data_IF_192394842151
#
_entry.id   IF_192394842151
#
_cell.length_a   1.000
_cell.length_b   1.000
_cell.length_c   1.000
_cell.angle_alpha   90.00
_cell.angle_beta   90.00
_cell.angle_gamma   90.00
#
_symmetry.space_group_name_H-M   'P 1'
#
loop_
_entity.id
_entity.type
_entity.pdbx_description
1 polymer ?
#
# COMPACT_ATOMS: atom_id res chain seq x y z
N UNK A 1 -13.21 -13.70 6.80
CA UNK A 1 -13.32 -12.53 7.26
C UNK A 1 -12.07 -11.66 6.99
N UNK A 2 -12.04 -10.96 6.24
CA UNK A 2 -10.02 -10.93 6.36
C UNK A 2 -9.84 -9.81 7.64
N UNK A 3 -8.81 -9.46 8.20
CA UNK A 3 -8.25 -8.83 9.51
C UNK A 3 -8.75 -7.50 9.28
N UNK A 4 -9.04 -7.00 7.88
CA UNK A 4 -8.84 -5.83 7.51
C UNK A 4 -10.72 -5.63 7.17
N UNK A 5 -10.78 -6.01 7.38
CA UNK A 5 -12.78 -5.83 6.81
C UNK A 5 -13.19 -5.41 7.71
N UNK A 6 -12.93 -5.41 9.16
CA UNK A 6 -13.75 -5.56 10.19
C UNK A 6 -13.79 -3.83 10.66
N UNK A 7 -12.62 -2.77 10.42
CA UNK A 7 -11.85 -1.91 10.41
C UNK A 7 -11.82 -0.35 10.09
N UNK A 8 -12.60 -0.21 8.70
CA UNK A 8 -12.71 0.34 7.56
C UNK A 8 -13.31 1.48 8.28
N UNK A 9 -12.92 3.21 8.55
CA UNK A 9 -14.07 3.71 8.48
C UNK A 9 -15.30 4.02 7.30
N UNK A 10 -16.13 4.15 6.89
CA UNK A 10 -16.66 4.65 5.80
C UNK A 10 -16.05 6.06 4.84
N UNK A 11 -15.80 5.38 3.55
CA UNK A 11 -15.00 6.60 2.75
C UNK A 11 -15.74 7.99 3.01
N UNK A 12 -14.92 8.90 3.20
CA UNK A 12 -16.11 10.06 3.15
C UNK A 12 -15.34 10.92 1.86
N UNK A 13 -16.97 10.71 1.14
CA UNK A 13 -17.48 11.39 -0.24
C UNK A 13 -16.44 10.62 -0.77
N UNK A 14 -16.58 10.15 -1.79
CA UNK A 14 -16.61 9.46 -3.37
C UNK A 14 -17.53 8.31 -3.81
N UNK A 15 -18.66 9.06 -4.01
CA UNK A 15 -19.75 8.70 -5.29
C UNK A 15 -18.93 7.88 -6.35
N UNK A 16 -18.67 6.68 -6.41
CA UNK A 16 -17.91 5.44 -7.73
C UNK A 16 -19.24 4.68 -7.81
N UNK A 17 -20.79 5.66 -8.40
CA UNK A 17 -21.53 4.84 -8.85
C UNK A 17 -21.12 5.68 -10.49
N UNK A 18 -20.75 4.97 -11.06
CA UNK A 18 -20.53 5.03 -12.59
C UNK A 18 -19.38 4.47 -13.21
N UNK A 19 -19.46 3.15 -13.08
CA UNK A 19 -18.80 2.11 -14.33
C UNK A 19 -19.66 1.30 -14.63
N UNK A 20 -20.39 1.10 -15.24
CA UNK A 20 -21.07 0.57 -16.49
C UNK A 20 -20.75 -0.76 -16.97
N UNK A 21 -21.10 -2.14 -17.01
CA UNK A 21 -20.95 -2.64 -17.22
C UNK A 21 -20.75 -2.46 -19.01
N UNK A 22 -19.76 -2.43 -19.57
CA UNK A 22 -19.57 -2.54 -21.10
C UNK A 22 -18.87 -4.30 -21.52
N UNK A 23 -19.33 -5.25 -22.33
CA UNK A 23 -18.45 -6.13 -22.42
C UNK A 23 -18.14 -6.10 -23.69
N UNK A 24 -16.87 -6.14 -24.04
CA UNK A 24 -16.18 -6.40 -24.88
C UNK A 24 -15.04 -7.99 -25.52
N UNK A 25 -15.77 -9.08 -26.04
CA UNK A 25 -15.07 -10.04 -26.93
C UNK A 25 -13.49 -10.05 -26.70
N UNK A 26 -13.30 -11.06 -26.32
CA UNK A 26 -11.57 -11.63 -26.66
C UNK A 26 -11.81 -12.13 -28.01
N UNK A 27 -11.00 -11.41 -29.00
CA UNK A 27 -10.45 -12.09 -30.33
C UNK A 27 -9.06 -12.50 -30.41
N UNK A 28 -8.74 -13.74 -29.92
CA UNK A 28 -7.31 -13.90 -29.97
C UNK A 28 -6.67 -13.24 -31.74
N UNK A 29 -5.83 -13.16 -31.61
CA UNK A 29 -4.90 -13.56 -32.91
C UNK A 29 -3.08 -13.88 -32.57
N UNK A 30 -2.54 -14.45 -32.97
CA UNK A 30 -1.09 -14.94 -33.30
C UNK A 30 -0.10 -14.07 -34.26
N UNK A 31 0.91 -13.47 -33.85
CA UNK A 31 1.99 -13.84 -34.89
C UNK A 31 2.89 -12.30 -34.91
N UNK A 32 3.96 -12.75 -34.73
CA UNK A 32 5.16 -12.05 -35.95
C UNK A 32 6.09 -11.04 -34.52
N UNK A 33 7.40 -12.16 -34.73
CA UNK A 33 8.71 -11.53 -34.08
C UNK A 33 9.19 -9.98 -35.00
N UNK A 34 9.86 -9.24 -34.50
CA UNK A 34 10.75 -9.07 -35.43
C UNK A 34 11.54 -7.74 -34.62
N UNK A 35 12.85 -7.82 -34.01
CA UNK A 35 13.92 -7.19 -34.17
C UNK A 35 14.13 -6.01 -34.81
N UNK A 36 14.62 -4.92 -34.33
CA UNK A 36 15.40 -3.89 -34.82
C UNK A 36 15.39 -2.25 -34.81
N UNK A 37 15.73 -1.76 -33.81
CA UNK A 37 16.44 -0.31 -34.23
C UNK A 37 16.68 0.47 -33.12
N UNK A 38 18.33 0.40 -32.54
CA UNK A 38 18.80 1.05 -31.17
C UNK A 38 19.12 2.38 -31.59
N UNK A 39 18.37 2.93 -32.29
CA UNK A 39 19.11 4.61 -32.47
C UNK A 39 18.07 5.94 -32.03
N UNK A 40 16.93 5.51 -31.25
CA UNK A 40 15.55 6.47 -31.09
C UNK A 40 15.95 6.96 -28.97
N UNK A 41 16.41 5.83 -28.44
CA UNK A 41 16.36 5.32 -27.36
C UNK A 41 16.49 6.53 -26.51
N UNK A 42 17.35 7.59 -26.22
CA UNK A 42 17.39 8.44 -25.26
C UNK A 42 16.58 9.84 -25.25
N UNK A 43 16.15 10.08 -26.01
CA UNK A 43 14.26 10.82 -26.62
C UNK A 43 13.64 10.71 -26.22
N UNK A 44 13.43 9.18 -26.43
CA UNK A 44 12.03 8.07 -25.73
C UNK A 44 11.70 8.04 -24.88
N UNK A 45 13.45 7.19 -24.19
CA UNK A 45 12.91 7.21 -22.40
C UNK A 45 12.64 8.25 -21.59
N UNK A 46 13.58 9.45 -21.96
CA UNK A 46 12.93 11.09 -21.01
C UNK A 46 11.39 11.39 -21.37
N UNK A 47 10.91 11.34 -22.86
CA UNK A 47 9.44 11.54 -22.56
C UNK A 47 8.68 10.87 -21.40
N UNK A 48 9.10 9.17 -22.13
CA UNK A 48 8.81 8.28 -21.28
C UNK A 48 8.84 8.59 -19.86
N UNK A 49 9.69 8.98 -19.23
CA UNK A 49 10.20 9.11 -17.77
C UNK A 49 9.41 10.03 -17.18
N UNK A 50 9.22 11.40 -18.28
CA UNK A 50 8.45 12.73 -18.08
C UNK A 50 6.58 12.48 -17.98
N UNK A 51 6.40 11.49 -19.06
CA UNK A 51 4.97 10.43 -18.68
C UNK A 51 4.46 10.35 -17.40
N UNK A 52 5.28 9.11 -17.23
CA UNK A 52 5.26 8.30 -15.94
C UNK A 52 5.38 9.12 -14.68
N UNK A 53 5.83 10.30 -14.52
CA UNK A 53 5.93 11.38 -13.83
C UNK A 53 4.87 12.23 -13.15
N UNK A 54 4.43 12.29 -14.40
CA UNK A 54 2.78 13.17 -14.85
C UNK A 54 1.77 12.12 -14.17
N UNK A 55 1.52 10.70 -14.32
CA UNK A 55 0.71 9.94 -13.82
C UNK A 55 0.77 9.72 -12.68
N UNK A 56 2.18 9.61 -11.90
CA UNK A 56 2.29 9.73 -10.39
C UNK A 56 1.69 11.19 -9.72
N UNK A 57 1.82 12.30 -10.40
CA UNK A 57 1.54 13.34 -9.49
C UNK A 57 -0.05 13.32 -10.10
N UNK A 58 -0.97 12.63 -10.68
CA UNK A 58 -2.38 12.79 -11.21
C UNK A 58 -3.09 11.52 -10.11
N UNK A 59 -2.09 10.17 -9.95
CA UNK A 59 -2.48 9.41 -9.12
C UNK A 59 -2.16 9.71 -7.82
N UNK A 60 -1.60 10.78 -6.86
CA UNK A 60 -1.51 11.32 -5.48
C UNK A 60 -2.93 12.63 -5.41
N UNK A 61 -2.88 13.18 -6.66
CA UNK A 61 -4.18 14.29 -6.93
C UNK A 61 -6.06 13.32 -6.99
N UNK A 62 -5.52 11.91 -7.03
CA UNK A 62 -6.61 10.87 -6.86
C UNK A 62 -7.56 10.80 -8.22
N UNK A 63 -6.54 11.31 -9.88
CA UNK A 63 -7.18 11.23 -10.77
C UNK A 63 -7.15 10.16 -11.27
N UNK A 64 -7.71 8.57 -10.47
CA UNK A 64 -7.18 7.58 -11.10
C UNK A 64 -7.36 6.78 -12.40
N UNK A 65 -9.07 7.27 -12.74
CA UNK A 65 -9.25 6.69 -13.94
C UNK A 65 -8.50 7.78 -14.97
N UNK A 66 -8.31 8.67 -15.20
CA UNK A 66 -7.19 9.29 -16.16
C UNK A 66 -5.56 8.76 -16.22
N UNK A 67 -5.29 8.30 -14.98
CA UNK A 67 -3.68 7.31 -15.03
C UNK A 67 -4.25 6.04 -15.45
N UNK A 68 -5.09 5.44 -14.92
CA UNK A 68 -5.20 4.06 -15.36
C UNK A 68 -5.52 3.65 -17.49
N UNK A 69 -5.73 5.01 -17.59
CA UNK A 69 -6.21 4.90 -19.35
C UNK A 69 -4.73 5.26 -19.56
N UNK A 70 -3.93 6.28 -19.25
CA UNK A 70 -2.91 6.52 -19.85
C UNK A 70 -1.86 5.34 -19.59
N UNK A 71 -1.72 4.95 -18.41
CA UNK A 71 -0.96 3.22 -17.81
C UNK A 71 -1.34 2.79 -19.22
N UNK A 72 -2.60 2.17 -19.40
CA UNK A 72 -2.82 1.12 -20.45
C UNK A 72 -2.48 1.47 -21.94
N UNK A 73 -2.28 2.94 -22.32
CA UNK A 73 -1.72 3.19 -23.52
C UNK A 73 -0.08 3.03 -23.35
N UNK A 74 0.74 3.37 -22.41
CA UNK A 74 1.72 3.42 -22.17
C UNK A 74 2.51 1.55 -22.21
N UNK A 75 1.77 1.38 -21.56
CA UNK A 75 1.89 -0.67 -21.61
C UNK A 75 1.67 -1.05 -22.48
N UNK A 76 1.13 -0.20 -23.78
CA UNK A 76 1.02 -1.56 -24.84
C UNK A 76 2.07 -1.20 -26.25
N UNK A 77 2.70 0.01 -26.02
CA UNK A 77 3.93 -0.08 -26.33
C UNK A 77 5.72 -0.76 -25.52
N UNK A 78 4.97 -0.06 -24.18
CA UNK A 78 6.23 -0.88 -23.42
C UNK A 78 5.59 -1.85 -22.70
N UNK A 79 5.35 -3.15 -22.81
CA UNK A 79 4.56 -4.23 -22.01
C UNK A 79 5.36 -4.60 -20.85
N UNK A 80 6.70 -4.41 -20.52
CA UNK A 80 7.48 -4.80 -19.77
C UNK A 80 8.31 -3.89 -18.91
N UNK A 81 7.42 -2.37 -19.22
CA UNK A 81 7.63 -1.34 -17.86
C UNK A 81 7.45 -1.62 -16.35
N UNK A 82 8.04 -1.89 -15.34
CA UNK A 82 8.05 -1.86 -14.38
C UNK A 82 7.37 -1.23 -13.33
N UNK A 83 7.42 0.23 -13.49
CA UNK A 83 7.31 0.95 -13.09
C UNK A 83 5.94 1.50 -13.28
N UNK A 84 5.45 1.08 -14.59
CA UNK A 84 3.65 1.26 -15.07
C UNK A 84 3.00 0.14 -14.28
N UNK A 85 3.35 -1.08 -14.27
CA UNK A 85 2.71 -2.48 -13.73
C UNK A 85 2.80 -1.44 -11.97
N UNK A 86 3.70 -0.97 -11.74
CA UNK A 86 3.85 -0.63 -10.27
C UNK A 86 3.04 0.19 -9.88
N UNK A 87 2.53 1.32 -10.77
CA UNK A 87 1.50 2.46 -10.36
C UNK A 87 0.24 1.65 -10.72
N UNK A 88 0.21 1.18 -11.49
CA UNK A 88 -1.33 0.11 -11.79
C UNK A 88 -1.84 -0.51 -10.68
N UNK A 89 0.01 -1.51 -9.72
CA UNK A 89 -1.22 -1.86 -8.87
C UNK A 89 -1.33 -1.00 -7.90
N UNK A 90 -0.56 -0.04 -7.74
CA UNK A 90 -1.03 1.32 -6.43
C UNK A 90 -2.70 1.80 -6.62
N UNK A 91 -2.62 1.96 -7.81
CA UNK A 91 -4.34 2.41 -8.14
C UNK A 91 -5.54 1.60 -7.70
N UNK A 92 -5.34 0.09 -8.66
CA UNK A 92 -5.85 -1.34 -8.41
C UNK A 92 -6.10 -1.58 -6.11
N UNK A 93 -5.31 -1.14 -6.27
CA UNK A 93 -5.55 -1.25 -4.53
C UNK A 93 -5.81 0.00 -3.79
N UNK A 94 -6.58 1.29 -4.44
CA UNK A 94 -7.49 1.65 -4.03
C UNK A 94 -8.67 1.62 -4.23
N UNK A 95 -9.10 0.85 -5.77
CA UNK A 95 -9.79 0.53 -5.49
C UNK A 95 -10.43 -1.40 -4.92
N UNK A 96 -9.58 -1.58 -3.99
CA UNK A 96 -10.02 -2.94 -3.86
C UNK A 96 -9.64 -4.44 -5.19
N UNK A 97 -8.99 -4.34 -5.79
CA UNK A 97 -8.80 -5.13 -6.99
C UNK A 97 -7.56 -6.19 -6.45
N UNK A 98 -7.77 -7.34 -5.89
CA UNK A 98 -6.61 -7.68 -4.97
C UNK A 98 -5.71 -8.22 -6.24
N UNK A 99 -6.54 -9.09 -6.37
CA UNK A 99 -6.24 -10.16 -7.03
C UNK A 99 -5.23 -9.49 -8.74
N UNK A 100 -5.59 -8.21 -9.21
CA UNK A 100 -5.31 -7.35 -9.95
C UNK A 100 -3.85 -6.67 -9.63
N UNK A 101 -3.92 -6.36 -8.46
CA UNK A 101 -2.50 -5.96 -7.66
C UNK A 101 -1.36 -7.14 -7.43
N UNK A 102 -2.23 -8.03 -7.41
CA UNK A 102 -0.78 -9.37 -7.35
C UNK A 102 -0.26 -9.43 -8.46
N UNK A 103 -0.93 -9.45 -9.58
CA UNK A 103 -0.56 -10.13 -10.99
C UNK A 103 0.52 -8.39 -11.27
N UNK A 104 -0.17 -7.35 -11.11
CA UNK A 104 0.32 -6.24 -11.71
C UNK A 104 1.92 -5.61 -10.62
N UNK A 105 1.93 -6.04 -9.58
CA UNK A 105 3.30 -6.32 -8.51
C UNK A 105 3.92 -7.14 -9.03
N UNK A 106 4.02 -8.52 -9.51
CA UNK A 106 4.66 -9.43 -9.99
C UNK A 106 5.32 -9.38 -11.15
N UNK A 107 4.46 -8.40 -12.48
CA UNK A 107 5.12 -8.46 -13.63
C UNK A 107 5.94 -7.26 -12.93
N UNK A 108 6.01 -6.45 -12.24
CA UNK A 108 7.05 -5.30 -11.79
C UNK A 108 8.25 -5.72 -11.30
N UNK A 109 7.88 -6.78 -10.42
CA UNK A 109 9.24 -7.44 -10.00
C UNK A 109 10.15 -8.66 -11.08
N UNK A 110 9.54 -8.68 -12.01
CA UNK A 110 9.76 -9.66 -12.89
C UNK A 110 10.64 -8.70 -14.03
N UNK A 111 10.00 -7.56 -14.28
CA UNK A 111 10.72 -6.82 -15.32
C UNK A 111 11.49 -5.36 -14.48
N UNK A 112 11.61 -5.43 -13.12
CA UNK A 112 12.81 -4.48 -12.18
C UNK A 112 14.17 -4.61 -12.64
N UNK A 113 15.12 -3.95 -13.03
CA UNK A 113 16.02 -4.07 -13.47
C UNK A 113 16.83 -5.20 -12.53
N UNK A 114 17.93 -6.10 -12.43
CA UNK A 114 18.79 -6.14 -11.28
C UNK A 114 19.69 -5.77 -10.69
N UNK A 115 19.81 -4.26 -10.99
CA UNK A 115 20.85 -3.07 -10.88
C UNK A 115 20.91 -3.51 -9.77
N UNK A 116 22.33 -2.91 -8.87
CA UNK A 116 22.22 -2.48 -7.31
C UNK A 116 21.54 -1.23 -6.97
N UNK A 117 21.51 -0.25 -8.04
CA UNK A 117 20.63 1.40 -7.46
C UNK A 117 18.88 0.88 -7.80
N UNK A 118 18.50 -0.22 -7.88
CA UNK A 118 17.33 -0.36 -8.23
C UNK A 118 16.91 -1.47 -6.87
N UNK A 119 17.57 -1.40 -5.90
CA UNK A 119 17.52 -2.58 -4.97
C UNK A 119 16.45 -2.52 -3.75
N UNK A 120 16.66 -1.05 -3.47
CA UNK A 120 15.33 -0.34 -2.74
C UNK A 120 14.06 -0.33 -3.16
N UNK A 121 13.84 -0.49 -4.42
CA UNK A 121 12.58 -0.32 -5.24
C UNK A 121 12.18 -1.67 -5.39
N UNK A 122 13.18 -2.70 -5.40
CA UNK A 122 13.13 -4.12 -5.34
C UNK A 122 12.07 -4.73 -4.36
N UNK A 123 12.71 -3.95 -3.64
CA UNK A 123 12.33 -4.73 -1.23
C UNK A 123 11.23 -4.04 -1.53
N UNK A 124 10.96 -2.91 -1.49
CA UNK A 124 9.80 -2.15 -1.45
C UNK A 124 8.51 -2.74 -2.29
N UNK A 125 8.75 -3.33 -3.71
CA UNK A 125 7.82 -3.80 -4.80
C UNK A 125 7.44 -5.60 -3.97
N UNK A 126 8.61 -6.23 -3.09
CA UNK A 126 8.49 -7.47 -2.73
C UNK A 126 7.64 -7.25 -0.69
N UNK A 127 7.74 -6.27 -1.01
CA UNK A 127 7.02 -5.80 0.48
C UNK A 127 5.52 -5.32 0.61
N UNK A 128 5.34 -4.50 -0.67
CA UNK A 128 4.05 -4.39 -1.03
C UNK A 128 3.25 -5.81 -1.85
N UNK A 129 3.90 -6.53 -2.53
CA UNK A 129 3.29 -7.65 -2.87
C UNK A 129 2.92 -8.53 -1.41
N UNK A 130 3.82 -8.57 -0.54
CA UNK A 130 3.47 -9.86 0.41
C UNK A 130 2.42 -9.23 1.35
N UNK A 131 2.27 -7.71 1.47
CA UNK A 131 1.02 -7.40 1.97
C UNK A 131 -0.53 -7.16 0.92
N UNK A 132 -0.22 -7.03 -0.41
CA UNK A 132 -1.18 -7.70 -0.95
C UNK A 132 -1.48 -9.00 -0.62
N UNK A 133 -0.80 -9.94 -0.82
CA UNK A 133 -0.55 -11.69 -0.48
C UNK A 133 -1.83 -11.82 1.26
N UNK A 134 -1.70 -11.25 2.18
CA UNK A 134 -2.37 -10.57 3.34
C UNK A 134 -3.67 -10.51 3.06
N UNK A 135 -3.82 -9.55 2.17
CA UNK A 135 -5.52 -9.51 1.84
C UNK A 135 -5.95 -10.40 1.49
N UNK A 136 -5.51 -11.90 0.87
CA UNK A 136 -6.30 -12.83 0.10
C UNK A 136 -5.96 -13.83 0.60
N UNK A 137 -5.06 -13.98 2.82
CA UNK A 137 -5.44 -14.73 3.25
C UNK A 137 -4.12 -15.89 3.02
N UNK A 138 -3.30 -15.46 1.90
CA UNK A 138 -2.27 -16.41 1.76
C UNK A 138 -0.83 -16.20 2.51
N UNK A 139 -1.61 -16.47 3.70
CA UNK A 139 0.12 -16.25 4.80
C UNK A 139 1.47 -16.74 4.63
N UNK A 140 1.50 -17.84 4.19
CA UNK A 140 2.67 -18.76 3.73
C UNK A 140 3.34 -18.26 2.73
N UNK A 141 2.77 -17.74 1.85
CA UNK A 141 3.36 -17.03 0.75
C UNK A 141 3.87 -15.59 0.98
N UNK A 142 3.16 -15.15 2.18
CA UNK A 142 3.17 -13.53 2.28
C UNK A 142 4.87 -13.72 2.97
N UNK A 143 4.77 -14.63 4.72
CA UNK A 143 5.60 -14.71 5.22
C UNK A 143 7.20 -14.94 4.41
N UNK A 144 7.49 -15.77 3.38
CA UNK A 144 8.22 -16.30 2.14
C UNK A 144 8.44 -14.74 1.77
N UNK A 145 7.90 -13.95 1.12
CA UNK A 145 8.10 -12.90 0.02
C UNK A 145 8.76 -11.63 1.17
N UNK A 146 8.11 -11.63 2.69
CA UNK A 146 8.79 -10.90 3.60
C UNK A 146 10.17 -10.71 4.03
N UNK A 147 10.06 -12.34 4.35
CA UNK A 147 11.65 -12.88 5.02
C UNK A 147 12.62 -12.12 3.39
N UNK A 148 12.23 -12.90 2.61
CA UNK A 148 13.33 -12.34 1.31
C UNK A 148 13.70 -10.85 1.26
N UNK A 149 12.57 -10.25 1.54
CA UNK A 149 12.75 -8.70 1.33
C UNK A 149 13.47 -7.95 2.36
N UNK A 150 13.36 -8.37 3.73
CA UNK A 150 13.97 -8.03 4.80
C UNK A 150 15.54 -8.35 4.65
N UNK A 151 15.63 -9.39 4.19
CA UNK A 151 17.32 -10.30 4.26
C UNK A 151 18.15 -9.39 3.30
N UNK A 152 16.97 -9.15 2.39
CA UNK A 152 17.75 -7.73 1.25
C UNK A 152 18.07 -6.00 1.91
N UNK A 153 17.04 -5.87 2.69
CA UNK A 153 17.07 -4.35 2.99
C UNK A 153 16.15 -4.26 4.68
N UNK A 154 17.07 -5.02 5.60
CA UNK A 154 16.57 -5.09 6.84
C UNK A 154 15.88 -3.97 7.31
N UNK A 155 15.72 -2.67 6.77
CA UNK A 155 15.26 -1.39 7.26
C UNK A 155 14.35 -0.23 6.24
N UNK A 156 13.87 -1.60 5.48
CA UNK A 156 13.48 -0.91 4.31
C UNK A 156 11.44 -1.37 5.36
N UNK A 157 10.89 -0.13 4.71
CA UNK A 157 9.93 0.46 6.04
C UNK A 157 8.96 -0.53 5.41
N UNK A 158 8.15 -0.84 3.93
CA UNK A 158 7.16 -1.46 3.63
C UNK A 158 7.36 -3.28 3.67
N UNK A 159 8.86 -3.92 3.96
CA UNK A 159 8.63 -5.07 4.23
C UNK A 159 9.11 -5.04 5.62
N UNK A 160 9.66 -3.84 6.78
CA UNK A 160 8.75 -4.13 8.12
C UNK A 160 7.91 -4.03 8.66
N UNK A 161 6.89 -3.48 7.98
CA UNK A 161 5.36 -3.04 8.08
C UNK A 161 4.96 -4.93 7.74
N UNK A 162 5.05 -5.16 6.70
CA UNK A 162 4.59 -7.26 6.21
C UNK A 162 5.04 -7.86 7.40
N UNK A 163 6.35 -7.60 7.96
CA UNK A 163 6.95 -8.35 8.90
C UNK A 163 6.21 -8.15 10.50
N UNK A 164 5.96 -6.72 10.56
CA UNK A 164 4.50 -6.61 11.80
C UNK A 164 3.68 -7.50 11.48
N UNK A 165 3.29 -7.57 10.46
CA UNK A 165 2.23 -8.61 10.14
C UNK A 165 2.09 -10.29 10.15
N UNK A 166 2.96 -10.30 9.40
CA UNK A 166 3.05 -11.56 9.63
C UNK A 166 3.23 -12.36 10.65
N UNK A 167 4.12 -11.49 12.33
CA UNK A 167 4.28 -11.77 13.41
C UNK A 167 2.90 -11.58 14.28
N UNK A 168 2.40 -10.93 13.89
CA UNK A 168 0.77 -10.34 14.19
C UNK A 168 -0.07 -11.54 13.93
N UNK A 169 -0.41 -12.16 12.90
CA UNK A 169 -0.64 -13.16 12.86
C UNK A 169 -0.31 -14.78 13.11
N UNK A 170 1.45 -14.86 13.31
CA UNK A 170 1.30 -16.10 14.11
C UNK A 170 1.59 -16.28 15.15
N UNK A 171 0.76 -15.20 16.23
CA UNK A 171 0.66 -14.49 17.54
C UNK A 171 1.48 -14.73 18.22
N UNK A 172 2.72 -13.67 17.25
CA UNK A 172 4.10 -13.23 17.98
C UNK A 172 3.61 -11.66 18.54
N UNK A 173 3.00 -11.37 19.39
CA UNK A 173 2.69 -9.85 19.54
C UNK A 173 3.81 -9.00 20.20
N UNK A 174 4.71 -9.54 20.69
CA UNK A 174 5.39 -9.04 21.13
C UNK A 174 6.79 -8.89 19.94
N UNK A 175 6.81 -9.56 18.99
CA UNK A 175 7.94 -9.32 17.60
C UNK A 175 6.90 -8.48 16.91
N UNK A 176 5.57 -8.35 16.52
CA UNK A 176 4.81 -7.93 16.28
C UNK A 176 4.92 -5.76 16.25
N UNK A 177 5.12 -5.55 17.45
CA UNK A 177 5.03 -4.75 18.23
C UNK A 177 6.97 -3.74 17.60
N UNK A 178 7.60 -4.84 17.81
CA UNK A 178 8.83 -4.43 17.42
C UNK A 178 9.04 -4.11 16.13
N UNK A 179 8.73 -4.91 15.25
CA UNK A 179 8.86 -4.83 13.74
C UNK A 179 8.30 -3.35 13.06
N UNK A 180 6.52 -3.06 13.58
CA UNK A 180 6.16 -1.71 13.90
C UNK A 180 7.38 -0.31 14.25
N UNK A 181 7.87 -0.58 15.21
CA UNK A 181 8.48 0.48 16.17
C UNK A 181 9.86 0.93 15.32
N UNK A 182 10.78 -0.49 14.86
CA UNK A 182 11.81 -0.43 13.89
C UNK A 182 10.94 0.50 12.60
N UNK A 183 10.07 0.43 12.00
CA UNK A 183 9.52 1.30 10.59
C UNK A 183 9.66 2.68 11.17
N UNK A 184 8.78 2.92 12.23
CA UNK A 184 8.26 4.06 12.47
C UNK A 184 9.89 5.14 12.96
N UNK A 185 10.73 4.00 13.59
CA UNK A 185 12.32 4.66 13.82
C UNK A 185 12.91 5.21 12.39
N UNK A 186 12.42 4.56 11.17
CA UNK A 186 13.08 5.03 9.83
C UNK A 186 11.87 5.82 8.98
N UNK A 187 10.79 6.02 9.34
CA UNK A 187 10.12 6.79 9.35
C UNK A 187 9.03 7.13 10.48
N UNK A 188 9.57 8.51 10.73
CA UNK A 188 8.44 8.60 12.36
C UNK A 188 7.50 9.62 12.39
N UNK A 189 7.21 9.80 11.29
CA UNK A 189 5.94 10.70 10.46
C UNK A 189 5.43 9.83 9.73
N UNK A 190 5.41 8.62 9.34
CA UNK A 190 4.57 7.45 8.26
C UNK A 190 3.09 7.69 9.12
N UNK A 191 1.99 8.07 8.53
CA UNK A 191 1.24 7.97 9.16
C UNK A 191 0.30 6.72 8.65
N UNK A 192 0.23 5.81 7.82
CA UNK A 192 0.09 4.62 7.07
C UNK A 192 0.58 3.74 8.57
N UNK A 193 1.66 4.32 8.73
CA UNK A 193 2.41 2.80 9.77
C UNK A 193 1.93 3.20 11.13
N UNK A 194 1.84 4.16 11.68
CA UNK A 194 1.08 4.77 12.51
C UNK A 194 -0.37 4.02 12.92
N UNK A 195 -1.09 4.45 12.12
CA UNK A 195 -2.32 3.89 12.17
C UNK A 195 -2.55 2.33 12.21
N UNK A 196 -1.57 1.48 11.24
CA UNK A 196 -1.46 -0.04 11.44
C UNK A 196 -1.14 -0.32 12.96
N UNK A 197 -0.07 0.10 13.58
CA UNK A 197 0.13 0.12 15.20
C UNK A 197 -0.92 0.17 16.09
N UNK A 198 -1.79 1.29 15.77
CA UNK A 198 -2.76 1.69 16.55
C UNK A 198 -3.74 0.85 16.53
N UNK A 199 -3.84 0.37 15.29
CA UNK A 199 -5.02 -1.07 14.51
C UNK A 199 -4.85 -2.20 15.57
N UNK A 200 -3.19 -2.48 15.29
CA UNK A 200 -2.57 -3.51 16.33
C UNK A 200 -2.94 -3.74 17.32
N UNK A 201 -2.49 -2.47 18.27
CA UNK A 201 -3.02 -2.23 19.16
C UNK A 201 -4.89 -2.59 19.80
N UNK A 202 -5.52 -2.25 19.14
CA UNK A 202 -6.50 -2.51 19.24
C UNK A 202 -7.18 -3.60 19.52
N UNK A 203 -6.66 -4.37 18.37
CA UNK A 203 -6.97 -5.93 17.86
C UNK A 203 -6.64 -6.65 19.35
N UNK A 204 -5.30 -6.58 19.44
CA UNK A 204 -4.92 -7.23 20.76
C UNK A 204 -5.28 -6.89 22.41
N UNK A 205 -6.32 -5.98 21.94
CA UNK A 205 -7.22 -5.53 23.62
C UNK A 205 -5.72 -5.01 24.34
N UNK A 206 -5.07 -4.10 23.87
CA UNK A 206 -3.77 -3.32 24.80
C UNK A 206 -4.34 -1.75 24.62
N UNK A 207 -5.49 -1.68 25.10
CA UNK A 207 -6.15 -0.23 25.44
C UNK A 207 -5.24 0.75 25.74
N UNK A 208 -4.10 0.48 26.49
CA UNK A 208 -3.26 1.42 27.35
C UNK A 208 -2.17 2.20 26.19
N UNK A 209 -1.97 1.17 25.56
CA UNK A 209 -0.37 1.62 24.23
C UNK A 209 -1.48 2.05 23.04
N UNK A 210 -2.63 1.62 22.94
CA UNK A 210 -3.63 2.39 22.13
C UNK A 210 -3.73 3.93 22.39
N UNK A 211 -4.31 4.08 23.09
CA UNK A 211 -4.96 5.54 23.92
C UNK A 211 -3.43 6.24 23.95
N UNK A 212 -2.47 5.70 24.30
CA UNK A 212 -0.89 6.64 24.49
C UNK A 212 -0.21 6.61 22.83
N UNK A 213 -0.65 6.10 21.44
CA UNK A 213 -0.08 6.47 20.64
C UNK A 213 -1.37 7.23 20.11
N UNK A 214 -2.36 7.35 20.14
CA UNK A 214 -3.60 8.56 19.49
C UNK A 214 -3.66 9.42 20.36
N UNK A 215 -2.66 9.79 21.46
CA UNK A 215 -2.58 10.78 22.33
C UNK A 215 -1.31 11.59 21.61
N UNK A 216 -0.42 10.78 20.94
CA UNK A 216 0.73 11.33 20.47
C UNK A 216 0.42 11.80 19.02
N UNK A 217 -0.33 11.32 18.20
CA UNK A 217 -0.88 11.69 17.01
C UNK A 217 -1.85 12.71 17.36
N UNK A 218 -2.78 13.03 18.34
CA UNK A 218 -3.65 14.22 19.17
C UNK A 218 -2.50 15.63 19.21
N UNK A 219 -1.30 15.21 19.81
CA UNK A 219 -0.70 16.51 20.12
C UNK A 219 0.28 16.79 19.76
N UNK A 220 0.86 16.18 18.42
CA UNK A 220 2.07 16.17 17.52
C UNK A 220 1.52 17.22 16.41
N UNK A 221 1.77 18.34 16.04
CA UNK A 221 2.15 19.08 14.95
C UNK A 221 2.73 18.77 13.64
N UNK A 222 3.31 17.57 13.93
CA UNK A 222 3.78 16.89 12.59
C UNK A 222 2.92 16.17 11.50
N UNK A 223 1.75 15.55 12.53
CA UNK A 223 1.25 14.63 11.65
C UNK A 223 -0.45 15.68 11.17
N UNK A 224 -0.92 15.04 9.85
CA UNK A 224 -2.17 15.79 9.36
C UNK A 224 -3.20 15.80 9.77
N UNK A 225 -4.32 16.38 9.30
CA UNK A 225 -5.40 16.14 9.91
C UNK A 225 -6.23 15.08 9.84
N UNK A 226 -6.24 14.25 8.94
CA UNK A 226 -6.83 12.76 8.78
C UNK A 226 -6.72 11.70 10.03
N UNK A 227 -5.06 12.18 10.06
CA UNK A 227 -4.69 11.07 11.49
C UNK A 227 -5.46 11.51 12.40
N UNK A 228 -5.38 12.66 12.44
CA UNK A 228 -6.02 13.61 13.80
C UNK A 228 -7.54 12.99 14.19
N UNK A 229 -8.50 12.82 12.69
CA UNK A 229 -9.67 12.26 12.81
C UNK A 229 -9.74 10.74 12.72
N UNK A 230 -8.63 10.71 12.17
CA UNK A 230 -8.34 8.60 12.51
C UNK A 230 -8.58 8.38 14.40
N UNK A 231 -7.54 9.19 15.17
CA UNK A 231 -6.72 8.79 16.60
C UNK A 231 -8.05 9.22 16.93
N UNK A 232 -8.68 10.39 16.84
CA UNK A 232 -10.18 10.58 17.35
C UNK A 232 -10.95 9.73 17.03
N UNK A 233 -11.55 9.22 16.06
CA UNK A 233 -12.68 8.38 15.89
C UNK A 233 -12.40 7.21 16.86
N UNK A 234 -10.66 6.13 16.74
CA UNK A 234 -10.83 5.25 18.00
C UNK A 234 -10.43 5.64 18.67
N UNK A 235 -10.37 6.57 19.15
CA UNK A 235 -10.63 7.05 20.75
C UNK A 235 -11.97 6.88 21.37
N UNK A 236 -12.89 7.80 20.72
CA UNK A 236 -14.17 7.64 20.55
C UNK A 236 -15.16 6.44 20.47
N UNK A 237 -14.18 5.07 19.76
CA UNK A 237 -14.59 4.20 19.72
C UNK A 237 -14.78 3.19 20.87
N UNK A 238 -13.29 3.23 21.34
CA UNK A 238 -13.06 2.76 22.68
C UNK A 238 -13.92 3.16 23.78
N UNK A 239 -13.87 4.49 23.40
CA UNK A 239 -15.17 5.17 24.87
C UNK A 239 -16.43 4.92 24.85
N UNK A 240 -17.38 4.36 23.56
CA UNK A 240 -18.11 4.12 23.65
C UNK A 240 -18.53 2.68 24.08
N UNK A 241 -17.44 1.57 23.76
CA UNK A 241 -17.46 0.35 24.02
C UNK A 241 -16.93 -0.04 25.46
N UNK A 242 -16.41 0.97 26.53
CA UNK A 242 -16.27 1.02 27.82
C UNK A 242 -17.62 1.80 27.98
N UNK A 243 -18.55 0.84 28.97
CA UNK A 243 -19.23 1.55 29.41
C UNK A 243 -19.32 2.71 30.68
N UNK A 244 -18.78 3.78 29.77
CA UNK A 244 -18.32 5.05 30.98
C UNK A 244 -18.74 6.13 30.39
N UNK A 245 -19.84 7.00 31.12
CA UNK A 245 -20.64 8.04 30.10
C UNK A 245 -19.55 9.66 30.56
N UNK A 246 -19.40 9.59 28.82
CA UNK A 246 -19.53 10.89 28.45
C UNK A 246 -18.56 12.41 29.20
N UNK A 247 -17.96 11.73 30.37
CA UNK A 247 -17.47 13.21 31.26
C UNK A 247 -15.98 13.40 30.66
N UNK A 248 -15.59 13.37 29.71
CA UNK A 248 -14.34 13.65 29.20
C UNK A 248 -13.99 14.34 27.57
N UNK A 249 -15.14 14.28 27.13
CA UNK A 249 -15.37 14.91 26.01
C UNK A 249 -15.00 16.55 26.12
N UNK A 250 -15.24 17.36 26.90
CA UNK A 250 -15.05 19.34 27.20
C UNK A 250 -14.06 19.75 27.50
N UNK A 251 -13.17 18.93 27.23
CA UNK A 251 -11.82 19.96 27.39
C UNK A 251 -11.10 19.73 26.56
N UNK A 252 -10.83 19.40 25.35
CA UNK A 252 -10.21 20.06 23.92
C UNK A 252 -10.70 20.26 22.53
#
# INVERSE_FOLDING_TARGET
>A
MNFFSRFKKPPVGANVRDAGSDDAHVSNDAGGSRSSSLNNGRGNDENLASEISGIEENVRQGHYTKSVQRLREILEKHPNNWKCHYLMAMILDKIFAVEEVIHHMKLALEHIPSDDELKNEKVDLMGQLSLAYAKEDKWQTMADICQKALQLNAYNVTALRAGALVCALGNQYSNAAVYYKRALEVCPTDLDLLCDLISFYYLFGNWDLMAQYCLTVTKASKYTQDSFEYAKWMLTRMYRLSVVPFLFLFFI
#
